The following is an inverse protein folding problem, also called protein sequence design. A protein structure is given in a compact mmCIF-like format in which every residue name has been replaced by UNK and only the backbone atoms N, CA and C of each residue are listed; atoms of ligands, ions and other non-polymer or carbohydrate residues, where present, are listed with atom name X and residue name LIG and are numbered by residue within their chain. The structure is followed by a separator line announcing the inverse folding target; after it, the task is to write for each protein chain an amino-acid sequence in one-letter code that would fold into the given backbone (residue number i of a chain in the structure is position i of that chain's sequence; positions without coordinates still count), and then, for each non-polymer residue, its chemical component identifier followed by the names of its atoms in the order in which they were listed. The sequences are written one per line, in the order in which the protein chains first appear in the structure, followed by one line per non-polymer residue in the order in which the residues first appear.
data_IF_284802107578
#
_entry.id   IF_284802107578
#
_cell.length_a   1.000
_cell.length_b   1.000
_cell.length_c   1.000
_cell.angle_alpha   90.00
_cell.angle_beta   90.00
_cell.angle_gamma   90.00
#
_symmetry.space_group_name_H-M   'P 1'
#
loop_
_entity.id
_entity.type
_entity.pdbx_description
1 polymer ?
#
# COMPACT_ATOMS: atom_id res chain seq x y z
N UNK A 1 0.32 41.80 12.24
CA UNK A 1 -0.64 40.82 12.96
C UNK A 1 -0.02 39.42 12.95
N UNK A 2 0.61 38.42 13.73
CA UNK A 2 0.75 37.66 13.36
C UNK A 2 -0.28 36.60 15.05
N UNK A 3 -0.88 35.78 14.47
CA UNK A 3 -1.92 35.13 14.96
C UNK A 3 -1.31 33.91 15.29
N UNK A 4 -0.33 33.67 16.76
CA UNK A 4 -0.02 32.51 17.67
C UNK A 4 -0.85 31.43 17.04
N UNK A 5 -1.30 30.19 17.23
CA UNK A 5 -2.07 29.60 17.60
C UNK A 5 -0.90 28.21 18.10
N UNK A 6 -0.76 28.57 19.63
CA UNK A 6 -0.20 27.37 20.33
C UNK A 6 -0.97 25.74 20.45
N UNK A 7 -0.66 25.06 19.47
CA UNK A 7 -0.83 23.71 19.51
C UNK A 7 -0.46 23.01 21.11
N UNK A 8 -1.68 22.43 22.09
CA UNK A 8 -0.81 22.23 23.21
C UNK A 8 -0.75 20.74 23.04
N UNK A 9 0.28 20.28 23.11
CA UNK A 9 0.63 19.28 24.02
C UNK A 9 0.22 18.30 24.48
N UNK A 10 -1.31 17.55 23.65
CA UNK A 10 -1.54 16.83 24.38
C UNK A 10 -0.72 15.47 25.00
N UNK A 11 -0.88 15.03 26.50
CA UNK A 11 0.14 14.57 27.25
C UNK A 11 -0.17 13.46 26.81
N UNK A 12 0.49 12.08 26.11
CA UNK A 12 0.07 10.59 25.98
C UNK A 12 0.85 10.37 27.45
N UNK A 13 -0.72 9.59 27.73
CA UNK A 13 -1.20 8.63 28.66
C UNK A 13 -0.45 7.45 28.39
N UNK A 14 0.61 7.00 29.57
CA UNK A 14 1.11 5.97 29.42
C UNK A 14 0.37 5.27 29.52
N UNK A 15 0.47 3.70 28.88
CA UNK A 15 -0.11 2.76 29.20
C UNK A 15 -0.21 1.59 29.94
N UNK A 16 -1.71 2.09 31.01
CA UNK A 16 -1.74 0.72 32.04
C UNK A 16 -1.61 -0.53 31.61
N UNK A 17 -1.41 -1.41 32.84
CA UNK A 17 -1.14 -2.96 32.38
C UNK A 17 -2.33 -3.61 31.86
N UNK A 18 -3.16 -2.81 31.14
CA UNK A 18 -4.30 -3.25 30.89
C UNK A 18 -3.69 -4.39 29.35
N UNK A 19 -3.69 -5.49 29.05
CA UNK A 19 -4.04 -6.11 28.22
C UNK A 19 -4.56 -5.41 27.12
N UNK A 20 -3.32 -5.20 25.82
CA UNK A 20 -3.91 -4.53 24.36
C UNK A 20 -4.88 -5.19 23.97
N UNK A 21 -5.71 -4.46 23.83
CA UNK A 21 -7.26 -4.66 23.05
C UNK A 21 -7.01 -4.72 21.77
N UNK A 22 -5.90 -4.82 21.26
CA UNK A 22 -5.34 -5.53 19.84
C UNK A 22 -4.78 -6.77 20.01
N UNK A 23 -4.84 -7.44 21.21
CA UNK A 23 -4.64 -8.72 21.49
C UNK A 23 -6.06 -9.10 21.85
N UNK A 24 -6.81 -8.99 22.47
CA UNK A 24 -8.25 -9.55 22.69
C UNK A 24 -9.16 -8.66 22.50
N UNK A 25 -9.29 -8.04 20.99
CA UNK A 25 -10.37 -7.79 20.27
C UNK A 25 -11.87 -8.09 20.77
N UNK A 26 -12.42 -6.80 21.25
CA UNK A 26 -14.04 -6.69 21.62
C UNK A 26 -15.01 -5.98 20.34
N UNK A 27 -14.09 -5.02 19.59
CA UNK A 27 -14.77 -4.19 18.96
C UNK A 27 -14.02 -4.01 17.31
N UNK A 28 -15.06 -3.36 16.59
CA UNK A 28 -14.08 -3.55 15.33
C UNK A 28 -12.94 -2.41 15.90
N UNK A 29 -13.28 -1.08 16.03
CA UNK A 29 -11.94 -0.15 15.96
C UNK A 29 -10.67 -1.27 17.20
N UNK A 30 -10.88 -2.28 17.69
CA UNK A 30 -9.80 -3.56 18.32
C UNK A 30 -8.82 -4.19 17.48
N UNK A 31 -9.83 -4.41 16.16
CA UNK A 31 -9.01 -5.23 15.05
C UNK A 31 -7.75 -4.60 14.37
N UNK A 32 -6.41 -4.97 14.78
CA UNK A 32 -5.48 -4.14 13.92
C UNK A 32 -5.39 -3.94 12.57
N UNK A 33 -6.02 -5.03 11.26
CA UNK A 33 -6.42 -4.32 10.52
C UNK A 33 -7.29 -3.54 9.62
N UNK A 34 -8.53 -3.17 10.79
CA UNK A 34 -9.83 -2.35 10.78
C UNK A 34 -8.48 -1.18 10.73
N UNK A 35 -7.63 -0.99 11.91
CA UNK A 35 -6.75 0.83 12.55
C UNK A 35 -5.97 0.54 11.38
N UNK A 36 -5.31 -0.10 10.85
CA UNK A 36 -4.46 -0.07 9.41
C UNK A 36 -5.46 0.63 8.14
N UNK A 37 -6.42 -0.06 7.77
CA UNK A 37 -7.60 0.64 6.42
C UNK A 37 -7.56 1.73 7.09
N UNK A 38 -8.30 2.27 8.44
CA UNK A 38 -8.60 3.98 8.87
C UNK A 38 -7.24 5.03 8.29
N UNK A 39 -6.23 4.50 8.61
CA UNK A 39 -4.97 5.18 8.80
C UNK A 39 -4.85 5.33 7.24
N UNK A 40 -4.91 3.95 6.59
CA UNK A 40 -4.36 3.87 4.99
C UNK A 40 -5.40 4.94 4.45
N UNK A 41 -6.96 5.04 4.91
CA UNK A 41 -7.72 5.56 4.22
C UNK A 41 -7.32 7.47 4.32
N UNK A 42 -7.27 7.69 5.11
CA UNK A 42 -6.65 9.05 5.60
C UNK A 42 -5.55 9.56 5.17
N UNK A 43 -4.25 8.94 5.51
CA UNK A 43 -3.00 9.29 4.71
C UNK A 43 -3.06 9.00 3.28
N UNK A 44 -3.48 7.68 3.11
CA UNK A 44 -3.63 7.20 1.62
C UNK A 44 -4.12 7.80 0.60
N UNK A 45 -5.34 9.04 1.13
CA UNK A 45 -6.08 10.25 0.83
C UNK A 45 -5.45 10.78 -0.12
N UNK A 46 -4.40 11.11 0.84
CA UNK A 46 -3.43 12.59 0.13
C UNK A 46 -2.55 12.00 -0.99
N UNK A 47 -2.31 10.81 -0.96
CA UNK A 47 -1.47 10.60 -1.78
C UNK A 47 -2.11 10.67 -3.31
N UNK A 48 -3.57 10.21 -3.14
CA UNK A 48 -4.30 9.80 -4.16
C UNK A 48 -4.65 11.66 -4.42
N UNK A 49 -4.50 12.46 -3.88
CA UNK A 49 -4.40 13.77 -4.86
C UNK A 49 -3.05 14.31 -5.36
N UNK A 50 -2.04 13.98 -4.94
CA UNK A 50 -1.28 14.33 -5.82
C UNK A 50 -1.34 13.31 -7.18
N UNK A 51 -1.55 11.98 -6.89
CA UNK A 51 -1.38 11.27 -7.81
C UNK A 51 -2.63 11.53 -9.13
N UNK A 52 -3.62 11.88 -8.56
CA UNK A 52 -4.75 12.00 -9.54
C UNK A 52 -4.77 13.62 -9.88
N UNK A 53 -4.96 14.79 -8.94
CA UNK A 53 -4.75 15.66 -9.27
C UNK A 53 -3.73 16.52 -9.64
N UNK A 54 -2.52 16.18 -9.83
CA UNK A 54 -1.33 16.93 -9.96
C UNK A 54 -1.05 15.74 -10.80
N UNK A 55 -0.04 14.67 -11.16
CA UNK A 55 0.35 14.18 -11.94
C UNK A 55 -0.79 13.01 -13.15
N UNK A 56 -1.72 13.04 -12.74
CA UNK A 56 -3.01 12.28 -13.58
C UNK A 56 -2.93 10.60 -13.57
N UNK A 57 -2.45 10.03 -12.48
CA UNK A 57 -2.22 9.09 -12.29
C UNK A 57 -2.98 8.36 -11.18
N UNK A 58 -3.34 7.06 -10.98
CA UNK A 58 -4.18 6.53 -9.91
C UNK A 58 -2.88 6.12 -9.05
N UNK A 59 -3.43 6.16 -7.66
CA UNK A 59 -2.59 5.28 -6.71
C UNK A 59 -2.18 4.09 -6.99
N UNK A 60 -2.78 3.59 -7.91
CA UNK A 60 -1.96 2.01 -8.52
C UNK A 60 -1.03 2.26 -9.27
N UNK A 61 -0.90 3.20 -10.16
CA UNK A 61 -0.27 2.84 -11.22
C UNK A 61 1.18 3.60 -10.82
N UNK A 62 1.13 4.92 -9.51
CA UNK A 62 1.66 4.84 -8.92
C UNK A 62 2.82 4.11 -8.28
N UNK A 63 2.25 2.92 -7.51
CA UNK A 63 3.18 1.93 -6.97
C UNK A 63 3.34 0.98 -7.85
N UNK A 64 3.10 0.69 -8.84
CA UNK A 64 3.34 0.25 -10.00
C UNK A 64 5.08 0.84 -10.77
N UNK A 65 4.83 2.09 -10.44
CA UNK A 65 6.05 3.12 -11.18
C UNK A 65 6.64 2.71 -10.09
N UNK A 66 6.85 3.38 -8.59
CA UNK A 66 7.46 3.37 -7.84
C UNK A 66 8.22 2.10 -7.44
N UNK A 67 7.69 1.22 -7.97
CA UNK A 67 8.43 -0.44 -7.96
C UNK A 67 9.40 -0.97 -8.96
N UNK A 68 8.98 -0.39 -9.85
CA UNK A 68 9.85 -0.18 -11.02
C UNK A 68 11.12 0.17 -11.03
N UNK A 69 11.35 1.38 -10.39
CA UNK A 69 11.92 2.70 -9.77
C UNK A 69 13.17 1.50 -8.97
N UNK A 70 12.46 1.25 -7.74
CA UNK A 70 13.03 0.66 -6.60
C UNK A 70 13.93 -0.49 -7.29
N UNK A 71 13.09 -1.38 -7.73
CA UNK A 71 13.58 -2.57 -7.79
C UNK A 71 13.75 -3.21 -9.97
N UNK A 72 14.02 -2.60 -10.66
CA UNK A 72 14.44 -2.34 -12.11
C UNK A 72 13.33 -2.95 -12.75
N UNK A 73 13.78 -3.25 -13.97
CA UNK A 73 12.67 -3.85 -15.18
C UNK A 73 12.63 -5.20 -14.12
N UNK A 74 10.94 -5.66 -14.35
CA UNK A 74 10.47 -7.04 -14.14
C UNK A 74 9.05 -7.41 -14.93
N UNK A 75 8.79 -8.59 -14.68
CA UNK A 75 7.92 -9.79 -15.42
C UNK A 75 6.36 -9.41 -14.94
N UNK A 76 5.48 -8.84 -15.56
CA UNK A 76 3.95 -8.46 -14.99
C UNK A 76 3.06 -9.78 -13.63
N UNK A 77 3.94 -10.63 -13.76
CA UNK A 77 3.26 -11.51 -12.81
C UNK A 77 4.71 -11.32 -11.78
N UNK A 78 5.29 -11.07 -11.54
CA UNK A 78 6.27 -10.49 -10.72
C UNK A 78 5.92 -9.10 -10.27
N UNK A 79 5.57 -8.43 -10.89
CA UNK A 79 5.13 -6.90 -10.70
C UNK A 79 3.74 -6.92 -9.82
N UNK A 80 2.59 -8.02 -10.36
CA UNK A 80 1.95 -8.16 -9.71
C UNK A 80 1.85 -8.55 -8.27
N UNK A 81 2.84 -9.60 -8.08
CA UNK A 81 3.17 -10.37 -6.50
C UNK A 81 3.76 -8.67 -5.46
N UNK A 82 4.25 -8.52 -6.08
CA UNK A 82 5.43 -7.19 -5.38
C UNK A 82 4.32 -5.98 -4.90
N UNK A 83 3.69 -5.94 -6.23
CA UNK A 83 2.57 -4.72 -6.00
C UNK A 83 1.34 -5.42 -5.03
N UNK A 84 1.34 -6.52 -4.57
CA UNK A 84 0.12 -7.33 -3.85
C UNK A 84 -1.78 -6.63 -4.42
N UNK A 85 -0.97 -6.88 -5.84
CA UNK A 85 -2.17 -6.86 -6.71
C UNK A 85 -2.98 -8.15 -7.76
N UNK A 86 -4.33 -8.37 -8.33
CA UNK A 86 -4.24 -9.26 -8.47
C UNK A 86 -3.91 -8.97 -10.31
N UNK A 87 -3.76 -10.20 -10.89
CA UNK A 87 -2.98 -9.84 -12.29
C UNK A 87 -3.90 -9.32 -13.14
N UNK A 88 -5.50 -9.14 -13.38
CA UNK A 88 -5.71 -8.28 -14.38
C UNK A 88 -5.74 -6.83 -13.65
N UNK A 89 -5.75 -6.54 -12.43
CA UNK A 89 -5.57 -5.11 -12.20
C UNK A 89 -4.30 -4.79 -12.69
N UNK A 90 -3.54 -5.30 -12.11
CA UNK A 90 -1.84 -5.14 -13.13
C UNK A 90 -1.94 -5.10 -14.36
N UNK A 91 -2.39 -5.97 -15.04
CA UNK A 91 -2.14 -5.52 -16.67
C UNK A 91 -2.95 -4.05 -16.90
N UNK A 92 -3.93 -4.11 -16.87
CA UNK A 92 -4.99 -2.98 -16.56
C UNK A 92 -4.24 -1.86 -16.06
N UNK A 93 -3.67 -1.92 -15.18
CA UNK A 93 -2.63 -0.52 -14.78
C UNK A 93 -1.09 -0.67 -15.73
N UNK A 94 -0.83 -1.95 -16.02
CA UNK A 94 0.56 -1.61 -16.81
C UNK A 94 0.11 -0.88 -18.49
N UNK A 95 -0.96 -1.31 -18.66
CA UNK A 95 -1.49 -0.98 -20.12
C UNK A 95 -2.17 0.43 -20.62
N UNK A 96 -2.72 1.19 -19.21
CA UNK A 96 -2.79 2.51 -18.91
C UNK A 96 -1.46 3.25 -19.11
N UNK A 97 -0.83 2.57 -18.22
CA UNK A 97 0.88 3.36 -18.17
C UNK A 97 1.57 2.77 -19.54
N UNK A 98 1.23 1.99 -20.15
CA UNK A 98 1.96 2.41 -21.55
C UNK A 98 1.52 3.04 -22.54
N UNK A 99 0.33 3.24 -22.55
CA UNK A 99 -0.43 3.90 -23.17
C UNK A 99 0.04 6.17 -22.97
N UNK A 100 0.50 5.92 -21.38
CA UNK A 100 1.19 7.01 -21.02
C UNK A 100 2.73 7.66 -21.30
N UNK A 101 3.07 6.47 -22.12
CA UNK A 101 4.76 6.47 -22.32
C UNK A 101 5.36 6.86 -21.14
N UNK A 102 4.90 6.25 -19.43
CA UNK A 102 5.78 6.31 -18.50
C UNK A 102 5.91 4.85 -18.11
N UNK A 103 5.61 3.76 -18.82
CA UNK A 103 6.38 2.10 -18.60
C UNK A 103 6.06 1.89 -20.38
N UNK A 104 7.73 1.73 -20.38
CA UNK A 104 8.10 0.36 -21.96
C UNK A 104 7.83 -1.19 -21.90
N UNK A 105 7.53 -2.04 -22.25
CA UNK A 105 8.00 -3.61 -22.81
C UNK A 105 8.91 -3.70 -23.70
N UNK A 106 9.81 -4.58 -22.67
CA UNK A 106 11.05 -4.55 -23.44
C UNK A 106 11.50 -6.11 -23.29
N UNK A 107 12.51 -6.85 -24.78
CA UNK A 107 12.67 -8.28 -24.09
C UNK A 107 13.75 -8.64 -23.49
N UNK A 108 13.28 -9.51 -22.65
CA UNK A 108 14.51 -9.50 -21.60
C UNK A 108 15.68 -9.57 -22.45
N UNK A 109 16.94 -8.93 -21.57
CA UNK A 109 18.01 -9.80 -22.25
C UNK A 109 18.65 -11.19 -22.04
N UNK A 110 18.64 -11.66 -23.01
CA UNK A 110 18.95 -13.20 -22.82
C UNK A 110 17.89 -14.06 -23.20
N UNK A 111 16.51 -13.65 -23.19
CA UNK A 111 15.35 -14.58 -23.28
C UNK A 111 14.51 -13.58 -24.26
N UNK A 112 14.59 -13.19 -24.93
CA UNK A 112 13.40 -12.71 -25.82
C UNK A 112 12.49 -12.93 -25.77
N UNK A 113 11.80 -14.19 -25.18
CA UNK A 113 10.52 -14.57 -25.39
C UNK A 113 9.80 -14.24 -23.94
N UNK A 114 10.60 -13.58 -22.87
CA UNK A 114 10.05 -12.23 -21.56
C UNK A 114 10.05 -10.90 -22.06
N UNK A 115 9.04 -11.05 -21.60
CA UNK A 115 8.60 -9.62 -21.91
C UNK A 115 9.03 -8.84 -20.42
N UNK A 116 9.60 -7.76 -20.32
CA UNK A 116 9.98 -6.99 -18.75
C UNK A 116 9.26 -6.00 -19.14
N UNK A 117 8.80 -5.10 -18.03
CA UNK A 117 8.07 -3.78 -17.74
C UNK A 117 9.44 -2.84 -16.82
N UNK A 118 9.81 -1.97 -18.02
CA UNK A 118 10.40 -1.04 -17.53
C UNK A 118 10.17 0.52 -17.74
N UNK A 119 10.60 1.53 -16.28
CA UNK A 119 10.34 2.70 -16.57
C UNK A 119 10.92 3.69 -18.01
N UNK A 120 10.09 4.21 -18.89
CA UNK A 120 10.56 5.26 -19.40
C UNK A 120 11.42 6.79 -18.71
N UNK A 121 12.21 7.09 -19.49
CA UNK A 121 12.89 8.61 -19.33
C UNK A 121 11.75 9.37 -18.69
N UNK A 122 10.55 9.02 -19.26
CA UNK A 122 9.29 10.06 -18.56
C UNK A 122 8.64 9.41 -17.44
N UNK A 123 8.27 8.18 -17.28
CA UNK A 123 8.29 7.52 -15.90
C UNK A 123 9.36 7.76 -14.81
N UNK A 124 10.32 7.62 -15.20
CA UNK A 124 11.71 7.97 -14.11
C UNK A 124 11.47 9.47 -13.72
N UNK A 125 11.36 10.65 -14.37
CA UNK A 125 11.23 12.07 -14.08
C UNK A 125 9.53 12.38 -13.03
N UNK A 126 8.79 11.25 -13.50
CA UNK A 126 7.16 12.18 -12.97
C UNK A 126 7.61 11.12 -11.11
N UNK A 127 8.21 9.82 -11.65
CA UNK A 127 8.53 9.21 -10.19
C UNK A 127 9.73 9.95 -9.12
N UNK A 128 10.69 10.63 -9.76
CA UNK A 128 11.27 11.49 -9.09
C UNK A 128 10.75 12.76 -8.22
N UNK A 129 9.53 13.05 -9.22
CA UNK A 129 8.82 14.38 -8.93
C UNK A 129 7.38 13.87 -7.92
N UNK A 130 7.17 13.20 -7.78
CA UNK A 130 6.11 12.75 -6.96
C UNK A 130 6.34 11.57 -5.93
N UNK A 131 7.94 10.91 -5.53
CA UNK A 131 8.33 10.28 -4.39
C UNK A 131 8.92 11.23 -3.48
N UNK A 132 9.10 12.32 -3.29
CA UNK A 132 9.35 13.17 -2.40
C UNK A 132 8.09 13.64 -1.60
N UNK A 133 7.26 13.80 -2.58
CA UNK A 133 5.88 14.64 -2.00
C UNK A 133 5.25 13.64 -1.50
N UNK A 134 5.20 12.11 -1.49
CA UNK A 134 4.71 10.88 -0.86
C UNK A 134 5.80 10.83 0.44
N UNK A 135 6.85 10.82 0.36
CA UNK A 135 7.70 10.80 1.53
C UNK A 135 7.33 11.87 2.31
N UNK A 136 7.08 13.10 2.25
CA UNK A 136 6.82 13.82 3.09
C UNK A 136 5.21 13.93 3.48
N UNK A 137 4.49 13.16 2.90
CA UNK A 137 3.28 12.43 3.57
C UNK A 137 3.35 12.01 4.54
N UNK A 138 4.23 10.93 4.67
CA UNK A 138 5.47 9.59 5.16
C UNK A 138 5.64 10.70 6.59
N UNK A 139 6.81 11.56 6.18
CA UNK A 139 6.97 12.15 7.15
C UNK A 139 6.03 12.93 7.98
N UNK A 140 5.44 13.59 8.07
CA UNK A 140 4.60 13.91 8.29
C UNK A 140 3.12 13.18 9.11
N UNK A 141 3.15 11.98 8.62
CA UNK A 141 2.33 11.12 9.43
C UNK A 141 3.53 10.24 10.83
N UNK A 142 4.15 10.05 10.37
CA UNK A 142 5.57 9.88 11.42
C UNK A 142 5.70 10.89 12.84
N UNK A 143 5.73 11.64 12.73
CA UNK A 143 6.39 13.17 12.91
C UNK A 143 5.73 13.18 14.52
N UNK A 144 4.65 12.42 14.65
CA UNK A 144 4.31 12.41 16.29
C UNK A 144 4.54 10.85 17.05
N UNK A 145 6.05 10.49 16.25
CA UNK A 145 6.79 9.79 17.20
C UNK A 145 8.48 9.80 17.09
N UNK A 146 8.50 9.52 18.20
CA UNK A 146 10.35 9.72 18.23
C UNK A 146 11.17 8.54 17.95
N UNK A 147 12.45 8.83 16.87
CA UNK A 147 13.10 7.80 16.29
C UNK A 147 13.13 6.18 16.23
N UNK A 148 13.33 6.40 17.69
CA UNK A 148 13.40 4.73 18.65
C UNK A 148 11.61 3.88 18.43
N UNK A 149 10.87 4.91 18.12
CA UNK A 149 9.44 4.51 17.90
C UNK A 149 9.01 4.25 16.64
N UNK A 150 9.65 4.83 15.70
CA UNK A 150 9.88 4.54 14.30
C UNK A 150 10.17 3.48 14.09
N UNK A 151 11.58 3.32 14.69
CA UNK A 151 12.38 2.16 14.28
C UNK A 151 11.53 1.07 14.96
N UNK A 152 11.14 0.81 16.30
CA UNK A 152 10.29 -0.17 16.83
C UNK A 152 8.84 -0.80 15.80
N UNK A 153 8.43 0.69 15.25
CA UNK A 153 6.97 0.30 14.17
C UNK A 153 7.51 -0.54 13.18
N UNK A 154 8.96 -0.33 12.33
CA UNK A 154 9.18 -0.49 11.19
C UNK A 154 9.34 -2.33 11.50
N UNK A 155 10.37 -2.56 12.79
CA UNK A 155 10.63 -4.04 12.99
C UNK A 155 9.29 -4.77 13.34
N UNK A 156 8.17 -4.06 13.81
CA UNK A 156 7.36 -4.63 14.23
C UNK A 156 6.03 -4.80 13.35
N UNK A 157 6.11 -3.91 12.13
CA UNK A 157 5.28 -4.09 10.58
C UNK A 157 5.69 -5.26 10.02
N UNK A 158 7.11 -5.01 9.90
CA UNK A 158 8.05 -6.62 9.15
C UNK A 158 7.51 -7.85 9.61
N UNK A 159 7.21 -7.75 11.10
CA UNK A 159 7.39 -9.16 11.70
C UNK A 159 6.09 -9.38 11.34
N UNK A 160 4.76 -8.46 11.05
CA UNK A 160 3.67 -8.92 11.30
C UNK A 160 3.16 -9.41 10.01
N UNK A 161 3.93 -8.47 8.59
CA UNK A 161 4.16 -8.79 7.48
C UNK A 161 4.62 -10.14 7.49
N UNK A 162 5.66 -10.74 8.01
CA UNK A 162 6.47 -12.08 8.08
C UNK A 162 5.31 -13.55 8.47
N UNK A 163 4.71 -12.89 9.17
CA UNK A 163 3.58 -13.80 9.86
C UNK A 163 2.28 -13.88 9.11
N UNK A 164 1.89 -12.91 8.49
CA UNK A 164 0.57 -12.44 7.36
C UNK A 164 1.28 -13.63 6.35
N UNK A 165 2.37 -13.56 5.59
CA UNK A 165 2.54 -14.41 4.47
C UNK A 165 2.74 -15.98 4.80
N UNK A 166 3.48 -16.52 5.96
CA UNK A 166 2.78 -17.89 6.38
C UNK A 166 1.64 -18.06 6.71
N UNK A 167 0.56 -17.56 7.76
CA UNK A 167 -0.83 -17.59 7.34
C UNK A 167 -1.37 -17.41 6.11
N UNK A 168 -1.22 -16.79 5.36
CA UNK A 168 -1.57 -17.13 4.19
C UNK A 168 -1.35 -18.53 3.14
N UNK A 169 -0.12 -18.75 3.41
CA UNK A 169 0.47 -19.92 2.71
C UNK A 169 0.07 -21.19 3.04
N UNK A 170 -0.31 -21.13 4.64
CA UNK A 170 -1.00 -22.69 5.25
C UNK A 170 -2.14 -23.30 5.09
N UNK A 171 -2.94 -22.20 4.02
CA UNK A 171 -4.45 -22.60 3.94
C UNK A 171 -5.20 -22.62 4.73
N UNK A 172 -6.11 -23.50 4.61
CA UNK A 172 -7.49 -23.71 5.94
C UNK A 172 -8.60 -22.71 6.05
N UNK A 173 -8.31 -21.48 4.68
CA UNK A 173 -9.29 -20.68 4.72
C UNK A 173 -10.19 -20.84 3.65
N UNK A 174 -11.45 -20.22 3.54
CA UNK A 174 -12.36 -20.76 2.30
C UNK A 174 -11.82 -19.75 1.60
N UNK A 175 -12.41 -20.36 0.35
CA UNK A 175 -11.80 -19.46 -1.04
C UNK A 175 -12.66 -18.60 -0.91
N UNK A 176 -12.19 -17.20 -1.13
CA UNK A 176 -12.72 -16.19 -1.79
C UNK A 176 -13.14 -16.13 -3.18
N UNK A 177 -14.83 -15.95 -2.77
CA UNK A 177 -15.54 -15.82 -4.18
C UNK A 177 -15.31 -14.58 -4.57
N UNK A 178 -14.50 -14.39 -5.77
CA UNK A 178 -14.27 -13.36 -6.26
C UNK A 178 -15.02 -12.66 -7.75
N UNK A 179 -16.06 -13.63 -8.00
CA UNK A 179 -17.22 -13.88 -9.26
C UNK A 179 -17.94 -12.92 -9.49
N UNK A 180 -18.19 -12.19 -8.66
CA UNK A 180 -19.32 -11.42 -8.73
C UNK A 180 -19.55 -9.95 -7.32
N UNK A 181 -19.33 -9.10 -7.67
CA UNK A 181 -19.43 -7.91 -6.77
C UNK A 181 -20.51 -8.07 -6.32
N UNK A 182 -19.99 -7.94 -4.73
CA UNK A 182 -21.06 -7.67 -3.58
C UNK A 182 -22.62 -8.00 -3.81
N UNK A 183 -23.52 -7.74 -4.72
CA UNK A 183 -24.97 -7.17 -4.63
C UNK A 183 -25.98 -8.78 -4.65
N UNK A 184 -25.51 -9.26 -4.78
CA UNK A 184 -26.19 -11.12 -5.26
C UNK A 184 -25.55 -11.85 -4.60
N UNK A 185 -24.53 -11.78 -3.41
CA UNK A 185 -24.66 -12.68 -2.71
C UNK A 185 -25.48 -13.04 -1.65
N UNK A 186 -26.39 -13.74 -1.53
CA UNK A 186 -26.98 -14.87 0.44
C UNK A 186 -25.95 -15.48 0.81
N UNK A 187 -26.38 -14.29 2.43
CA UNK A 187 -25.94 -14.41 3.52
C UNK A 187 -26.29 -16.28 3.45
N UNK A 188 -25.06 -16.55 3.89
CA UNK A 188 -24.98 -18.33 4.56
C UNK A 188 -24.69 -18.26 5.96
N UNK A 189 -25.87 -18.84 6.30
CA UNK A 189 -25.81 -19.04 8.12
C UNK A 189 -24.32 -20.38 7.97
N UNK A 190 -23.65 -19.93 8.87
CA UNK A 190 -23.10 -21.69 9.30
C UNK A 190 -23.90 -22.73 9.39
N UNK A 191 -23.31 -23.43 8.77
CA UNK A 191 -23.62 -25.27 9.14
C UNK A 191 -23.64 -25.48 10.08
N UNK A 192 -24.54 -25.80 11.22
CA UNK A 192 -24.25 -26.39 12.99
C UNK A 192 -23.70 -27.23 12.75
#
# INVERSE_FOLDING_TARGET
MPVSSAISATSIVAPSNAVSRLASPEVLDDLLLYRLSRLQATAGGMVVRYCEGKFGITRREWRILALLASRGPMGSSELAEHAHLDRPRTSRAVTTLAGKKLVSRTRRVGDARLIQLELTAAGRALHAQLFPLVGQINRDVLRVLQPQEITLLADMLARLQQNADVLAAEGGLPLADRRHGGSARRYKPAAD
#
